data_IF_892279220755
#
_entry.id   IF_892279220755
#
_cell.length_a   1.000
_cell.length_b   1.000
_cell.length_c   1.000
_cell.angle_alpha   90.00
_cell.angle_beta   90.00
_cell.angle_gamma   90.00
#
_symmetry.space_group_name_H-M   'P 1'
#
loop_
_entity.id
_entity.type
_entity.pdbx_description
1 polymer ?
#
# COMPACT_ATOMS: atom_id res chain seq x y z
N UNK A 1 -1.74 -14.23 -9.12
CA UNK A 1 -0.84 -13.01 -9.60
C UNK A 1 -1.25 -12.91 -10.91
N UNK A 2 -1.50 -11.97 -10.94
CA UNK A 2 -2.54 -11.63 -12.27
C UNK A 2 -1.84 -10.26 -13.37
N UNK A 3 -0.12 -10.17 -12.76
CA UNK A 3 0.88 -9.25 -13.13
C UNK A 3 0.34 -7.90 -12.94
N UNK A 4 -0.74 -7.45 -12.76
CA UNK A 4 -0.97 -6.42 -12.64
C UNK A 4 -1.20 -5.44 -11.38
N UNK A 5 -0.34 -6.34 -10.69
CA UNK A 5 0.11 -5.63 -8.96
C UNK A 5 -1.36 -5.01 -8.24
N UNK A 6 -2.03 -5.88 -8.17
CA UNK A 6 -3.44 -5.57 -7.22
C UNK A 6 -3.66 -5.83 -6.54
N UNK A 7 -4.31 -4.43 -5.64
CA UNK A 7 -5.19 -4.95 -4.02
C UNK A 7 -6.42 -5.21 -4.14
N UNK A 8 -6.76 -6.02 -3.50
CA UNK A 8 -8.22 -6.47 -2.77
C UNK A 8 -9.01 -6.57 -1.86
N UNK A 9 -9.58 -5.78 -1.87
CA UNK A 9 -10.78 -6.01 -0.16
C UNK A 9 -11.98 -6.84 -0.14
N UNK A 10 -12.57 -7.55 0.84
CA UNK A 10 -13.44 -8.57 0.88
C UNK A 10 -13.81 -8.74 2.30
N UNK A 11 -15.24 -8.66 2.89
CA UNK A 11 -15.94 -8.66 4.05
C UNK A 11 -15.37 -10.64 4.37
N UNK A 12 -15.24 -10.32 5.43
CA UNK A 12 -14.75 -12.05 6.24
C UNK A 12 -16.06 -12.25 6.66
N UNK A 13 -16.83 -13.28 6.76
CA UNK A 13 -17.28 -14.40 7.75
C UNK A 13 -17.18 -14.02 9.20
N UNK A 14 -18.27 -14.44 9.92
CA UNK A 14 -18.46 -13.44 11.29
C UNK A 14 -17.48 -14.43 12.21
N UNK A 15 -17.41 -15.59 11.76
CA UNK A 15 -16.30 -16.36 12.10
C UNK A 15 -14.78 -16.09 11.50
N UNK A 16 -14.77 -15.32 10.85
CA UNK A 16 -13.50 -14.93 9.98
C UNK A 16 -12.68 -15.87 9.25
N UNK A 17 -13.19 -17.58 9.02
CA UNK A 17 -12.46 -18.41 8.43
C UNK A 17 -12.12 -18.34 7.04
N UNK A 18 -13.13 -17.21 6.31
CA UNK A 18 -13.54 -17.50 4.89
C UNK A 18 -14.25 -15.93 4.25
N UNK A 19 -13.87 -15.78 3.39
CA UNK A 19 -14.19 -14.61 2.45
C UNK A 19 -16.13 -14.73 2.31
N UNK A 20 -17.22 -13.74 2.64
CA UNK A 20 -18.06 -13.76 2.81
C UNK A 20 -18.93 -13.35 1.49
N UNK A 21 -17.58 -12.38 0.62
CA UNK A 21 -18.18 -11.96 -0.21
C UNK A 21 -16.92 -12.25 -1.43
N UNK A 22 -17.22 -12.26 -2.98
CA UNK A 22 -16.17 -11.89 -3.80
C UNK A 22 -15.17 -10.57 -3.09
N UNK A 23 -13.76 -10.83 -3.56
CA UNK A 23 -12.99 -9.90 -3.21
C UNK A 23 -13.15 -8.89 -4.36
N UNK A 24 -13.16 -7.26 -4.42
CA UNK A 24 -13.23 -6.18 -4.88
C UNK A 24 -11.65 -5.68 -5.10
N UNK A 25 -11.50 -5.18 -6.24
CA UNK A 25 -10.12 -4.82 -6.84
C UNK A 25 -10.46 -3.25 -6.52
N UNK A 26 -9.16 -2.53 -5.86
CA UNK A 26 -8.78 -1.00 -5.02
C UNK A 26 -8.13 -0.36 -5.96
N UNK A 27 -7.22 -0.91 -5.91
CA UNK A 27 -5.98 -0.77 -6.43
C UNK A 27 -5.27 -1.85 -7.51
N UNK A 28 -4.65 -0.99 -8.81
CA UNK A 28 -3.77 -1.81 -9.59
C UNK A 28 -2.66 -0.63 -9.71
N UNK A 29 -1.47 -1.28 -9.78
CA UNK A 29 -0.19 -0.76 -10.21
C UNK A 29 -0.14 -0.39 -11.72
N UNK A 30 -0.57 -1.29 -12.10
CA UNK A 30 -1.05 -1.11 -13.91
C UNK A 30 -1.32 -0.16 -14.03
N UNK A 31 -2.17 -0.13 -13.31
CA UNK A 31 -3.14 1.40 -14.09
C UNK A 31 -2.95 2.23 -13.26
N UNK A 32 -2.60 2.68 -12.10
CA UNK A 32 -1.84 3.67 -11.24
C UNK A 32 -1.24 4.99 -11.60
N UNK A 33 -0.59 4.83 -13.26
CA UNK A 33 -0.07 6.02 -13.92
C UNK A 33 1.11 6.25 -13.60
N UNK A 34 2.10 5.74 -12.63
CA UNK A 34 3.18 6.00 -12.00
C UNK A 34 3.93 4.59 -11.36
N UNK A 35 3.30 3.58 -11.79
CA UNK A 35 4.16 2.60 -11.25
C UNK A 35 5.39 1.75 -12.26
N UNK A 36 6.29 1.27 -12.03
CA UNK A 36 6.85 0.98 -13.13
C UNK A 36 7.17 -0.83 -12.96
N UNK A 37 7.50 -1.36 -14.02
CA UNK A 37 7.58 -2.55 -14.42
C UNK A 37 8.93 -3.08 -13.66
N UNK A 38 8.90 -4.18 -12.82
CA UNK A 38 9.59 -4.91 -12.59
C UNK A 38 10.42 -6.22 -12.93
N UNK A 39 11.31 -6.84 -12.92
CA UNK A 39 11.66 -8.20 -13.22
C UNK A 39 11.43 -9.14 -11.76
N UNK A 40 9.88 -9.35 -11.84
CA UNK A 40 9.57 -10.03 -10.48
C UNK A 40 10.25 -11.74 -10.44
N UNK A 41 10.43 -12.30 -11.47
CA UNK A 41 11.23 -13.23 -11.22
C UNK A 41 12.13 -13.97 -12.26
N UNK A 42 13.13 -13.75 -12.79
CA UNK A 42 13.69 -14.58 -14.51
C UNK A 42 13.39 -14.16 -15.36
N UNK A 43 13.14 -13.05 -15.75
CA UNK A 43 12.68 -12.42 -16.49
C UNK A 43 11.03 -12.26 -17.13
N UNK A 44 10.44 -12.61 -15.93
CA UNK A 44 8.74 -11.93 -15.56
C UNK A 44 8.60 -11.06 -15.27
N UNK A 45 8.28 -9.78 -16.06
CA UNK A 45 8.11 -8.70 -15.54
C UNK A 45 6.52 -8.05 -15.20
N UNK A 46 6.35 -7.56 -14.46
CA UNK A 46 4.98 -6.98 -13.83
C UNK A 46 4.76 -5.49 -13.03
N UNK A 47 3.60 -5.57 -12.19
CA UNK A 47 3.35 -4.79 -11.07
C UNK A 47 3.84 -5.06 -10.10
N UNK A 48 3.99 -4.25 -8.98
CA UNK A 48 3.93 -4.13 -7.41
C UNK A 48 2.81 -3.76 -7.05
N UNK A 49 2.05 -4.30 -6.28
CA UNK A 49 0.88 -3.33 -5.33
C UNK A 49 1.00 -4.40 -3.61
N UNK A 50 1.77 -3.57 -3.13
CA UNK A 50 1.34 -4.70 -1.61
C UNK A 50 1.64 -3.83 -0.54
N UNK A 51 2.10 -4.68 0.46
CA UNK A 51 1.86 -3.72 2.09
C UNK A 51 0.68 -3.02 2.70
N UNK A 52 -0.12 -2.89 1.51
CA UNK A 52 -2.03 -2.22 2.63
C UNK A 52 -2.16 -2.35 3.87
N UNK A 53 -2.35 -0.80 4.21
CA UNK A 53 -2.54 -0.69 5.75
C UNK A 53 -3.64 0.50 5.72
N UNK A 54 -4.36 0.23 6.39
CA UNK A 54 -5.66 1.17 6.38
C UNK A 54 -5.99 1.98 7.49
N UNK A 55 -6.40 3.32 7.46
CA UNK A 55 -6.92 3.63 8.58
C UNK A 55 -8.10 4.96 8.00
N UNK A 56 -8.61 5.39 9.32
CA UNK A 56 -9.91 6.62 9.12
C UNK A 56 -8.96 7.64 9.46
N UNK A 57 -9.75 8.89 8.91
CA UNK A 57 -8.92 9.97 8.80
C UNK A 57 -10.02 11.38 8.56
N UNK A 58 -10.32 11.90 9.50
CA UNK A 58 -11.37 12.65 9.02
C UNK A 58 -12.71 12.66 8.41
N UNK A 59 -13.16 11.35 8.68
CA UNK A 59 -13.93 10.77 8.26
C UNK A 59 -14.23 10.19 6.80
N UNK A 60 -12.42 9.85 6.11
CA UNK A 60 -12.21 9.27 5.11
C UNK A 60 -11.41 7.61 5.38
N UNK A 61 -11.43 7.05 4.42
CA UNK A 61 -10.39 5.66 4.93
C UNK A 61 -9.21 5.98 4.16
N UNK A 62 -8.23 6.20 4.51
CA UNK A 62 -6.73 6.07 4.09
C UNK A 62 -6.37 4.94 3.88
N UNK A 63 -5.74 4.47 2.62
CA UNK A 63 -5.11 3.43 2.21
C UNK A 63 -3.43 3.94 2.17
N UNK A 64 -2.33 3.39 2.78
CA UNK A 64 -1.08 2.96 2.65
C UNK A 64 -0.93 1.90 1.40
N UNK A 65 0.01 2.03 0.67
CA UNK A 65 0.29 0.86 -0.08
C UNK A 65 1.37 1.07 -1.05
N UNK A 66 2.44 0.07 -1.12
CA UNK A 66 3.50 0.40 -1.82
C UNK A 66 4.03 -0.22 -3.51
N UNK A 67 4.94 0.37 -4.28
CA UNK A 67 4.79 -0.22 -5.60
C UNK A 67 6.17 0.57 -5.83
N UNK A 68 7.10 0.10 -6.80
CA UNK A 68 7.77 0.85 -7.63
C UNK A 68 7.79 1.99 -8.86
N UNK A 69 8.33 2.68 -8.33
CA UNK A 69 8.22 4.26 -9.28
C UNK A 69 9.64 4.45 -10.04
N UNK A 70 9.30 5.54 -11.00
CA UNK A 70 10.67 6.12 -11.38
C UNK A 70 12.07 6.09 -10.38
N UNK A 71 11.17 6.70 -8.68
CA UNK A 71 12.86 6.72 -7.90
C UNK A 71 12.50 5.82 -7.16
N UNK A 72 12.38 4.18 -7.32
CA UNK A 72 12.63 2.88 -6.66
C UNK A 72 11.35 2.94 -5.61
N UNK A 73 11.34 1.75 -4.72
CA UNK A 73 10.38 1.79 -4.11
C UNK A 73 9.71 2.57 -3.06
N UNK A 74 8.41 2.57 -3.38
CA UNK A 74 7.94 4.29 -3.52
C UNK A 74 6.68 3.57 -1.99
N UNK A 75 5.83 4.47 -1.03
CA UNK A 75 4.63 4.27 -0.17
C UNK A 75 3.37 5.66 -1.34
N UNK A 76 2.59 5.27 -0.86
CA UNK A 76 1.75 5.61 -1.83
C UNK A 76 0.37 5.60 -0.96
N UNK A 77 -0.44 7.01 -1.23
CA UNK A 77 -1.27 7.10 -0.30
C UNK A 77 -2.61 7.42 -1.20
N UNK A 78 -3.83 6.64 -1.10
CA UNK A 78 -4.81 6.58 -1.70
C UNK A 78 -6.21 7.19 -0.32
N UNK A 79 -7.34 7.74 -1.09
CA UNK A 79 -8.21 7.98 0.22
C UNK A 79 -9.51 7.60 -0.83
N UNK A 80 -10.37 6.95 -0.09
CA UNK A 80 -11.76 6.76 -0.09
C UNK A 80 -12.51 7.96 0.57
N UNK A 81 -13.72 8.39 0.00
CA UNK A 81 -14.69 9.19 0.56
C UNK A 81 -16.24 8.49 0.98
N UNK A 82 -15.88 7.05 0.26
CA UNK A 82 -17.04 6.48 0.29
C UNK A 82 -17.30 5.09 1.46
N UNK A 83 -16.10 5.02 2.35
CA UNK A 83 -16.43 4.12 3.24
C UNK A 83 -15.06 3.32 2.77
N UNK A 84 -14.98 1.85 3.67
CA UNK A 84 -13.80 0.96 3.20
C UNK A 84 -14.01 0.48 1.78
N UNK A 85 -15.29 0.34 1.28
CA UNK A 85 -15.63 -0.86 0.06
C UNK A 85 -15.28 0.60 -1.05
N UNK A 86 -15.68 2.05 -0.76
CA UNK A 86 -15.38 2.97 -1.61
C UNK A 86 -13.93 2.77 -2.89
N UNK A 87 -14.63 3.83 -3.72
CA UNK A 87 -13.48 4.03 -4.60
C UNK A 87 -11.97 4.83 -3.95
N UNK A 88 -11.24 3.96 -4.56
CA UNK A 88 -9.67 5.10 -3.83
C UNK A 88 -9.11 5.74 -4.89
N UNK A 89 -9.13 6.98 -4.65
CA UNK A 89 -9.03 7.65 -5.27
C UNK A 89 -6.86 8.19 -5.09
N UNK A 90 -6.07 8.21 -6.01
CA UNK A 90 -4.56 8.78 -5.48
C UNK A 90 -4.41 10.11 -4.83
N UNK A 91 -4.14 10.60 -3.77
CA UNK A 91 -3.60 11.78 -2.97
C UNK A 91 -2.73 12.27 -3.02
N UNK A 92 -1.12 11.22 -2.91
CA UNK A 92 0.28 11.86 -3.08
C UNK A 92 0.91 10.20 -2.90
N UNK A 93 2.57 10.42 -3.46
CA UNK A 93 3.11 9.55 -2.96
C UNK A 93 3.76 10.29 -2.06
N UNK A 94 3.50 9.24 -0.83
CA UNK A 94 4.04 9.55 0.59
C UNK A 94 5.71 9.93 0.97
N UNK A 95 6.29 8.62 0.12
CA UNK A 95 7.67 8.18 0.61
C UNK A 95 8.27 7.84 -0.62
N UNK A 96 9.30 8.38 -1.48
CA UNK A 96 9.83 7.97 -2.29
C UNK A 96 11.46 8.27 -2.41
N UNK A 97 11.69 7.34 -1.54
CA UNK A 97 13.41 6.86 -1.54
C UNK A 97 13.69 6.00 -0.92
N UNK A 98 13.40 4.99 -1.89
CA UNK A 98 13.36 3.50 -1.75
C UNK A 98 13.22 2.85 -0.88
N UNK A 99 12.13 3.03 -0.02
CA UNK A 99 11.31 2.39 1.13
C UNK A 99 9.60 2.21 0.87
N UNK A 100 9.49 1.48 1.83
CA UNK A 100 8.03 0.91 1.29
C UNK A 100 7.27 0.32 2.79
N UNK A 101 6.48 -0.82 2.18
CA UNK A 101 5.88 -1.72 3.02
C UNK A 101 5.49 -1.41 4.77
N UNK A 102 5.01 -0.22 4.71
CA UNK A 102 4.93 0.99 5.60
C UNK A 102 3.37 0.49 6.43
N UNK A 103 3.20 0.71 7.77
CA UNK A 103 2.08 1.04 8.85
C UNK A 103 2.23 2.23 9.57
N UNK A 104 1.31 2.68 9.96
CA UNK A 104 0.66 3.79 10.99
C UNK A 104 0.52 3.37 12.46
N UNK A 105 1.45 4.14 13.27
CA UNK A 105 0.69 3.79 14.52
C UNK A 105 1.17 5.22 15.30
N UNK A 106 0.78 5.17 16.49
CA UNK A 106 0.37 6.20 17.48
C UNK A 106 1.13 5.88 18.99
N UNK A 107 2.35 6.91 19.23
CA UNK A 107 3.12 6.87 19.86
C UNK A 107 2.35 7.13 21.65
N UNK A 108 3.02 6.96 22.56
CA UNK A 108 2.46 7.18 24.06
C UNK A 108 1.98 8.51 24.22
N UNK A 109 2.55 9.43 23.78
CA UNK A 109 2.35 10.97 23.76
C UNK A 109 1.37 11.63 22.42
N UNK A 110 0.40 10.67 21.86
CA UNK A 110 -0.88 10.83 20.92
C UNK A 110 -0.33 11.09 19.64
N UNK A 111 1.37 11.11 19.40
CA UNK A 111 1.92 12.00 18.36
C UNK A 111 1.25 10.63 16.86
N UNK A 112 1.08 11.16 15.92
CA UNK A 112 1.51 9.35 14.80
C UNK A 112 2.09 9.39 14.12
N UNK A 113 2.97 8.27 13.81
CA UNK A 113 4.46 7.93 12.78
C UNK A 113 4.26 7.29 11.66
N UNK A 114 4.91 7.09 10.67
CA UNK A 114 4.80 6.32 9.84
C UNK A 114 6.29 5.30 10.05
N UNK A 115 6.19 4.07 10.06
CA UNK A 115 7.35 3.04 9.92
C UNK A 115 7.61 2.47 8.55
N UNK A 116 8.09 2.07 7.98
CA UNK A 116 8.72 1.43 6.90
C UNK A 116 10.25 1.07 6.65
N UNK A 117 10.68 0.44 6.25
CA UNK A 117 11.56 -0.37 5.81
C UNK A 117 12.96 0.68 4.60
N UNK A 118 13.76 0.91 4.58
CA UNK A 118 14.89 1.48 3.75
C UNK A 118 16.44 0.91 3.77
N UNK A 119 17.00 1.13 2.97
CA UNK A 119 16.40 0.56 1.68
C UNK A 119 15.85 -0.54 1.11
N UNK A 120 14.62 -0.80 0.04
CA UNK A 120 14.75 -2.03 -0.29
C UNK A 120 15.66 -3.09 -1.00
N UNK A 121 16.44 -3.09 -0.30
CA UNK A 121 17.56 -3.85 -0.70
C UNK A 121 18.35 -5.08 0.34
N UNK A 122 17.89 -6.35 0.04
CA UNK A 122 18.26 -7.09 1.48
C UNK A 122 20.11 -7.27 0.76
N UNK A 123 20.65 -7.55 2.19
CA UNK A 123 20.23 -7.54 3.75
C UNK A 123 19.81 -6.01 4.80
N UNK A 124 19.91 -5.10 3.52
CA UNK A 124 20.32 -3.18 4.35
C UNK A 124 19.11 -2.84 4.70
N UNK A 125 18.26 -3.16 4.27
CA UNK A 125 17.09 -3.12 4.84
C UNK A 125 17.08 -2.92 7.02
N UNK A 126 16.48 -1.48 6.59
CA UNK A 126 16.16 -1.17 8.28
C UNK A 126 14.73 -0.54 8.79
N UNK A 127 14.49 -0.57 9.48
CA UNK A 127 12.98 0.25 10.17
C UNK A 127 13.30 2.35 10.19
N UNK A 128 12.74 2.42 9.44
CA UNK A 128 12.73 4.27 9.48
C UNK A 128 11.72 4.74 9.50
N UNK A 129 11.52 5.80 11.01
CA UNK A 129 10.44 6.56 11.24
C UNK A 129 10.67 7.84 10.20
N UNK A 130 9.07 8.09 10.01
CA UNK A 130 8.75 9.31 9.14
C UNK A 130 7.47 9.77 10.09
N UNK A 131 7.31 11.50 9.81
CA UNK A 131 6.02 11.67 10.50
C UNK A 131 5.30 11.89 9.60
N UNK A 132 4.06 11.87 10.10
CA UNK A 132 2.44 11.45 9.40
C UNK A 132 2.26 12.87 8.98
#
# INVERSE_FOLDING_TARGET
HDGDGSLFIARLSDDLTRLAEPPKKIVSGKHCGFSVQIDLHKKIFGYVAEGPYLYEEGGKIVLLWSTFTESGYSVIRNVSKNGVYGDYAFDKKLFEKDGGHCMRFTDLQEKSHIVLHQPNTSPLERAVLIDD
#
